data_IF_145902275120
#
_entry.id   IF_145902275120
#
_cell.length_a   1.000
_cell.length_b   1.000
_cell.length_c   1.000
_cell.angle_alpha   90.00
_cell.angle_beta   90.00
_cell.angle_gamma   90.00
#
_symmetry.space_group_name_H-M   'P 1'
#
loop_
_entity.id
_entity.type
_entity.pdbx_description
1 polymer ?
#
# COMPACT_ATOMS: atom_id res chain seq x y z
N UNK A 1 -20.68 -0.39 -0.82
CA UNK A 1 -20.45 -1.21 0.05
C UNK A 1 -19.37 -2.28 0.21
N UNK A 2 -18.42 -1.83 0.76
CA UNK A 2 -17.33 -2.91 0.98
C UNK A 2 -18.02 -3.92 1.64
N UNK A 3 -17.89 -4.79 1.86
CA UNK A 3 -17.84 -5.99 2.88
C UNK A 3 -16.90 -6.82 2.47
N UNK A 4 -15.94 -7.10 3.98
CA UNK A 4 -15.36 -8.48 3.93
C UNK A 4 -15.74 -9.80 3.89
N UNK A 5 -16.45 -9.81 3.06
CA UNK A 5 -17.61 -11.13 3.61
C UNK A 5 -16.96 -12.17 3.10
N UNK A 6 -16.77 -13.14 4.14
CA UNK A 6 -17.30 -14.42 4.74
C UNK A 6 -18.79 -14.57 4.98
N UNK A 7 -19.57 -13.99 4.46
CA UNK A 7 -21.43 -14.15 4.62
C UNK A 7 -22.02 -13.00 6.34
N UNK A 8 -20.89 -12.24 6.62
CA UNK A 8 -21.53 -11.12 7.62
C UNK A 8 -20.90 -10.03 7.49
N UNK A 9 -21.67 -8.98 7.17
CA UNK A 9 -21.33 -7.89 6.87
C UNK A 9 -20.48 -6.98 8.26
N UNK A 10 -19.58 -6.53 7.99
CA UNK A 10 -19.19 -5.95 9.14
C UNK A 10 -19.11 -4.33 8.53
N UNK A 11 -19.40 -3.10 9.50
CA UNK A 11 -19.16 -2.04 9.08
C UNK A 11 -17.83 -1.37 8.21
N UNK A 12 -17.17 -1.69 7.42
CA UNK A 12 -15.96 -0.96 7.15
C UNK A 12 -16.12 -0.08 6.18
N UNK A 13 -15.13 0.43 6.06
CA UNK A 13 -14.49 1.75 4.68
C UNK A 13 -13.48 1.78 4.17
N UNK A 14 -13.55 1.84 2.49
CA UNK A 14 -12.69 1.70 1.55
C UNK A 14 -11.35 2.89 2.60
N UNK A 15 -10.32 2.58 2.30
CA UNK A 15 -8.71 3.41 2.67
C UNK A 15 -7.84 2.89 1.47
N UNK A 16 -7.52 4.32 0.99
CA UNK A 16 -6.44 4.44 0.31
C UNK A 16 -4.76 4.28 0.59
N UNK A 17 -4.26 2.95 0.73
CA UNK A 17 -2.84 2.52 0.78
C UNK A 17 -1.88 3.05 -0.49
N UNK A 18 -0.70 3.42 0.10
CA UNK A 18 0.13 3.59 -1.26
C UNK A 18 1.11 3.30 -0.50
N UNK A 19 2.42 2.65 -1.79
CA UNK A 19 3.64 2.58 -1.90
C UNK A 19 4.55 2.81 -2.65
N UNK A 20 5.69 3.74 -2.58
CA UNK A 20 6.50 3.73 -1.81
C UNK A 20 5.49 4.77 -0.23
N UNK A 21 5.65 4.90 0.95
CA UNK A 21 4.75 5.16 1.71
C UNK A 21 4.40 6.90 1.49
N UNK A 22 3.07 7.62 1.98
CA UNK A 22 3.07 9.04 1.72
C UNK A 22 4.48 10.05 2.16
N UNK A 23 4.58 9.44 3.61
CA UNK A 23 5.39 10.11 4.52
C UNK A 23 6.93 9.44 4.14
N UNK A 24 7.23 9.19 3.11
CA UNK A 24 8.68 9.07 2.72
C UNK A 24 9.35 9.86 1.48
N UNK A 25 10.39 10.52 1.18
CA UNK A 25 10.92 11.03 0.21
C UNK A 25 10.49 10.69 -1.68
N UNK A 26 10.79 9.02 -1.16
CA UNK A 26 10.33 8.14 -2.50
C UNK A 26 8.43 7.99 -3.20
N UNK A 27 7.75 9.18 -2.24
CA UNK A 27 6.60 8.75 -2.34
C UNK A 27 6.31 9.48 -3.61
N UNK A 28 4.85 8.82 -4.48
CA UNK A 28 4.11 9.22 -5.66
C UNK A 28 3.96 10.56 -5.83
N UNK A 29 3.35 11.13 -4.60
CA UNK A 29 2.91 12.49 -4.12
C UNK A 29 3.76 13.64 -3.61
N UNK A 30 4.78 12.87 -4.19
CA UNK A 30 5.75 14.18 -3.64
C UNK A 30 6.60 14.74 -4.59
N UNK A 31 6.23 16.19 -5.20
CA UNK A 31 6.54 16.30 -6.51
C UNK A 31 7.90 17.18 -6.97
N UNK A 32 8.76 17.04 -5.70
CA UNK A 32 10.06 17.11 -6.08
C UNK A 32 11.41 15.71 -5.33
N UNK A 33 10.73 14.19 -4.93
CA UNK A 33 10.69 13.29 -5.01
C UNK A 33 11.90 12.98 -5.99
N UNK A 34 12.52 11.63 -5.86
CA UNK A 34 12.47 10.50 -6.98
C UNK A 34 11.66 10.07 -7.80
N UNK A 35 10.21 9.76 -7.64
CA UNK A 35 9.33 9.11 -8.27
C UNK A 35 7.71 10.19 -8.31
N UNK A 36 7.97 11.29 -8.67
CA UNK A 36 6.46 12.08 -8.78
C UNK A 36 5.65 11.62 -9.73
N UNK A 37 4.12 11.63 -9.02
CA UNK A 37 3.27 11.23 -10.33
C UNK A 37 2.88 13.18 -11.05
N UNK A 38 3.09 12.94 -12.40
CA UNK A 38 2.39 13.77 -12.88
C UNK A 38 1.06 14.58 -13.02
N UNK A 39 0.19 13.93 -12.46
CA UNK A 39 -1.14 14.25 -12.78
C UNK A 39 -2.01 13.14 -11.78
N UNK A 40 -1.93 12.51 -11.66
CA UNK A 40 -2.76 11.48 -10.50
C UNK A 40 -2.28 10.52 -10.17
N UNK A 41 -2.45 9.90 -8.97
CA UNK A 41 -2.23 8.03 -8.17
C UNK A 41 -2.54 7.12 -9.45
N UNK A 42 -3.20 7.89 -10.60
CA UNK A 42 -3.92 6.65 -11.44
C UNK A 42 -2.37 5.94 -12.03
N UNK A 43 -1.51 6.81 -12.29
CA UNK A 43 -0.05 6.36 -12.94
C UNK A 43 0.80 4.80 -11.76
N UNK A 44 0.20 5.27 -10.85
CA UNK A 44 0.41 3.91 -9.68
C UNK A 44 0.42 2.95 -10.29
N UNK A 45 0.89 1.10 -9.85
CA UNK A 45 0.17 0.27 -9.87
C UNK A 45 -1.02 0.20 -9.01
N UNK A 46 -1.87 -0.29 -9.88
CA UNK A 46 -3.42 -0.09 -9.60
C UNK A 46 -3.74 -1.46 -8.45
N UNK A 47 -4.08 -1.51 -7.28
CA UNK A 47 -4.34 -2.87 -6.47
C UNK A 47 -5.60 -2.61 -5.74
N UNK A 48 -6.15 -3.84 -5.34
CA UNK A 48 -7.26 -3.95 -4.03
C UNK A 48 -7.28 -5.34 -3.00
N UNK A 49 -7.16 -4.92 -1.99
CA UNK A 49 -6.92 -6.33 -0.68
C UNK A 49 -8.88 -6.90 -0.81
N UNK A 50 -8.64 -7.85 -1.30
CA UNK A 50 -9.61 -9.07 -1.45
C UNK A 50 -9.67 -9.98 0.17
N UNK A 51 -10.37 -10.15 0.63
CA UNK A 51 -11.03 -11.27 1.54
C UNK A 51 -11.38 -12.74 1.04
N UNK A 52 -10.54 -13.56 1.05
CA UNK A 52 -11.05 -14.29 0.43
C UNK A 52 -11.50 -15.84 1.68
N UNK A 53 -12.08 -16.72 1.34
CA UNK A 53 -13.29 -17.38 2.01
C UNK A 53 -12.36 -18.09 3.26
N UNK A 54 -11.54 -18.04 2.93
CA UNK A 54 -10.38 -18.94 4.63
C UNK A 54 -10.06 -17.57 5.90
N UNK A 55 -10.55 -16.59 5.32
CA UNK A 55 -10.28 -15.29 6.15
C UNK A 55 -8.96 -14.83 5.77
N UNK A 56 -8.05 -15.04 4.73
CA UNK A 56 -7.02 -14.58 3.99
C UNK A 56 -7.20 -13.71 3.20
N UNK A 57 -6.09 -12.53 3.25
CA UNK A 57 -6.45 -11.36 2.35
C UNK A 57 -5.48 -11.80 0.41
N UNK A 58 -5.44 -11.03 -0.16
CA UNK A 58 -4.81 -11.22 -1.11
C UNK A 58 -5.00 -9.45 -1.77
N UNK A 59 -3.59 -9.45 -2.55
CA UNK A 59 -3.32 -8.18 -2.92
C UNK A 59 -3.89 -8.50 -4.29
N UNK A 60 -5.08 -7.91 -5.21
CA UNK A 60 -5.26 -8.74 -6.89
C UNK A 60 -4.97 -6.70 -7.63
N UNK A 61 -5.06 -7.32 -8.64
CA UNK A 61 -5.06 -6.11 -9.82
C UNK A 61 -6.20 -5.73 -9.93
N UNK A 62 -6.12 -4.37 -9.85
CA UNK A 62 -7.45 -3.41 -10.43
C UNK A 62 -8.02 -4.10 -11.90
N UNK A 63 -9.41 -4.21 -12.06
CA UNK A 63 -9.75 -5.05 -13.25
C UNK A 63 -10.01 -3.96 -14.40
N UNK A 64 -10.02 -2.64 -13.95
CA UNK A 64 -10.60 -1.31 -14.45
C UNK A 64 -8.88 -0.18 -14.58
N UNK A 65 -8.45 -0.89 -14.39
CA UNK A 65 -7.05 -0.48 -14.54
C UNK A 65 -5.63 -0.75 -15.10
N UNK A 66 -5.20 -0.23 -16.27
CA UNK A 66 -4.07 -1.00 -17.42
C UNK A 66 -2.94 -1.79 -15.91
N UNK A 67 -2.77 -2.82 -16.92
CA UNK A 67 -1.53 -4.12 -16.26
C UNK A 67 -0.77 -3.28 -16.47
N UNK A 68 -0.33 -3.90 -15.02
CA UNK A 68 0.96 -3.36 -14.57
C UNK A 68 2.37 -3.62 -15.63
N UNK A 69 3.28 -3.00 -16.16
CA UNK A 69 4.60 -2.48 -16.45
C UNK A 69 5.81 -2.74 -15.25
N UNK A 70 5.26 -2.99 -14.42
CA UNK A 70 6.13 -2.93 -12.85
C UNK A 70 7.24 -2.05 -13.11
N UNK A 71 7.02 -0.86 -13.85
CA UNK A 71 7.97 0.46 -14.16
C UNK A 71 7.24 1.91 -13.34
N UNK A 72 5.93 1.60 -12.92
CA UNK A 72 5.11 2.95 -11.99
C UNK A 72 6.18 2.87 -11.37
N UNK A 73 5.87 4.35 -10.84
CA UNK A 73 6.76 5.11 -9.71
C UNK A 73 6.31 4.56 -8.24
N UNK A 74 4.81 3.85 -8.38
CA UNK A 74 4.16 3.84 -6.87
C UNK A 74 3.29 2.44 -7.26
N UNK A 75 2.89 2.02 -6.19
CA UNK A 75 2.21 0.83 -6.39
C UNK A 75 0.77 2.08 -5.19
N UNK A 76 -0.91 1.79 -5.31
CA UNK A 76 -1.90 2.26 -4.76
C UNK A 76 -2.82 1.11 -4.75
N UNK A 77 -3.24 1.16 -3.45
CA UNK A 77 -4.40 0.05 -2.87
C UNK A 77 -5.84 0.60 -2.43
N UNK A 78 -6.71 -0.14 -3.16
CA UNK A 78 -8.16 -0.27 -1.83
C UNK A 78 -7.98 -1.05 -1.36
N UNK A 79 -8.62 -0.82 0.09
CA UNK A 79 -8.06 -1.59 1.15
C UNK A 79 -8.95 -1.37 2.56
N UNK A 80 -9.50 -2.39 3.27
CA UNK A 80 -9.98 -2.31 4.53
C UNK A 80 -9.53 -0.88 5.54
N UNK A 81 -10.16 0.13 5.79
CA UNK A 81 -9.96 0.52 6.95
C UNK A 81 -9.77 0.13 8.49
N UNK A 82 -9.82 -1.31 8.45
CA UNK A 82 -9.62 -1.89 9.40
C UNK A 82 -7.87 -2.52 8.99
N UNK A 83 -7.65 -2.67 7.72
CA UNK A 83 -6.03 -3.50 7.58
C UNK A 83 -5.37 -2.37 7.53
N UNK A 84 -5.56 -1.28 6.91
CA UNK A 84 -4.82 0.25 6.58
C UNK A 84 -4.03 0.55 7.70
N UNK A 85 -4.74 0.95 8.20
CA UNK A 85 -4.24 1.53 9.73
C UNK A 85 -3.08 0.95 10.66
N UNK A 86 -3.42 -0.69 10.79
CA UNK A 86 -2.86 -1.53 11.37
C UNK A 86 -1.32 -1.68 10.90
N UNK A 87 -1.46 -2.00 9.73
CA UNK A 87 -0.32 -2.30 8.68
C UNK A 87 0.89 -1.59 8.92
N UNK A 88 0.88 0.04 9.02
CA UNK A 88 1.26 1.00 9.07
C UNK A 88 1.67 1.65 10.51
N UNK A 89 0.51 1.18 11.88
CA UNK A 89 0.92 1.72 12.89
C UNK A 89 2.47 2.11 13.24
N UNK A 90 2.73 0.61 13.71
CA UNK A 90 4.09 1.16 14.11
C UNK A 90 5.00 2.00 13.47
N UNK A 91 5.02 2.63 12.25
CA UNK A 91 6.15 3.42 11.46
C UNK A 91 5.99 4.94 12.14
N UNK A 92 5.47 5.41 12.86
CA UNK A 92 5.73 6.92 13.55
C UNK A 92 6.31 6.53 14.48
N UNK A 93 6.36 5.35 15.28
CA UNK A 93 7.03 5.08 16.53
C UNK A 93 8.55 4.90 15.86
N UNK A 94 8.76 3.80 14.86
CA UNK A 94 9.84 3.52 14.06
C UNK A 94 10.70 5.09 13.98
N UNK A 95 10.17 5.80 13.01
CA UNK A 95 10.59 7.04 13.22
C UNK A 95 10.89 7.88 13.72
N UNK A 96 10.61 7.93 14.57
CA UNK A 96 10.60 8.84 16.48
C UNK A 96 11.79 7.90 17.47
N UNK A 97 11.65 6.85 17.25
CA UNK A 97 12.96 5.97 18.17
C UNK A 97 14.43 6.10 17.44
N UNK A 98 13.86 5.51 15.91
CA UNK A 98 15.47 5.72 15.03
C UNK A 98 15.35 7.27 14.81
N UNK A 99 14.95 8.30 15.18
CA UNK A 99 15.46 9.37 15.14
C UNK A 99 15.60 9.96 13.35
N UNK A 100 14.58 9.27 12.72
CA UNK A 100 14.77 9.39 11.35
C UNK A 100 14.60 10.81 10.83
N UNK A 101 15.53 11.57 10.21
CA UNK A 101 15.56 13.13 9.56
C UNK A 101 15.10 12.75 7.70
N UNK A 102 14.70 14.49 7.72
CA UNK A 102 14.73 13.88 6.49
C UNK A 102 16.05 13.61 5.51
N UNK A 103 15.76 12.88 4.63
CA UNK A 103 16.58 12.16 3.89
C UNK A 103 17.72 10.63 4.18
N UNK A 104 17.08 10.74 5.20
CA UNK A 104 17.72 9.63 5.97
C UNK A 104 17.01 8.16 5.67
N UNK A 105 17.99 7.39 4.91
CA UNK A 105 18.10 5.83 4.42
C UNK A 105 16.94 4.66 5.58
N UNK A 106 16.22 4.11 5.07
CA UNK A 106 15.27 3.41 5.79
C UNK A 106 14.94 1.90 4.88
N UNK A 107 14.96 0.87 5.56
CA UNK A 107 14.60 -0.24 4.30
C UNK A 107 12.97 -0.79 4.85
N UNK A 108 12.61 -1.57 4.19
CA UNK A 108 11.02 -2.50 4.58
C UNK A 108 11.45 -3.79 4.67
N UNK A 109 11.45 -4.13 5.58
CA UNK A 109 11.78 -6.01 5.38
C UNK A 109 10.15 -6.54 4.59
N UNK A 110 11.08 -7.37 3.74
CA UNK A 110 10.04 -8.17 3.35
C UNK A 110 10.20 -9.58 3.70
N UNK A 111 11.01 -9.77 4.65
CA UNK A 111 11.29 -10.79 5.33
C UNK A 111 9.54 -11.42 5.53
N UNK A 112 8.93 -13.00 5.02
CA UNK A 112 7.82 -13.37 4.82
C UNK A 112 6.84 -12.50 3.79
N UNK A 113 7.62 -11.67 2.98
CA UNK A 113 6.80 -11.46 1.53
C UNK A 113 7.47 -11.76 0.62
N UNK A 114 8.70 -12.50 0.58
CA UNK A 114 9.64 -13.29 -0.40
C UNK A 114 8.78 -14.44 -0.82
N UNK A 115 8.71 -14.30 -2.36
CA UNK A 115 8.28 -15.25 -3.13
C UNK A 115 8.80 -16.37 -2.81
N UNK A 116 7.95 -17.36 -3.09
CA UNK A 116 8.65 -18.85 -2.66
C UNK A 116 9.92 -19.12 -4.10
N UNK A 117 11.07 -19.37 -3.44
CA UNK A 117 11.98 -19.96 -4.49
C UNK A 117 11.52 -21.04 -5.30
N UNK A 118 12.00 -20.35 -6.84
CA UNK A 118 11.26 -21.19 -8.25
C UNK A 118 11.73 -22.78 -7.81
#
# INVERSE_FOLDING_TARGET
MWSADAGKPITDKKSCDEFTFANSLQSGGNVNGPNPVSYSGAECVQTYLRRNPDDTMSLNLRPDAPAPTWKEPCGRSSMSNWVNPQSMQPFGTFISVERLTEDDDYWLDLDGFTAPTP
#
